data_IF_575569327185
#
_entry.id   IF_575569327185
#
_cell.length_a   1.000
_cell.length_b   1.000
_cell.length_c   1.000
_cell.angle_alpha   90.00
_cell.angle_beta   90.00
_cell.angle_gamma   90.00
#
_symmetry.space_group_name_H-M   'P 1'
#
loop_
_entity.id
_entity.type
_entity.pdbx_description
1 polymer ?
#
# COMPACT_ATOMS: atom_id res chain seq x y z
N UNK A 1 -26.96 -15.14 -31.52
CA UNK A 1 -26.40 -16.44 -31.14
C UNK A 1 -24.87 -16.03 -30.47
N UNK A 2 -25.34 -16.84 -29.62
CA UNK A 2 -23.37 -17.01 -28.53
C UNK A 2 -22.63 -15.42 -28.73
N UNK A 3 -23.19 -14.51 -27.43
CA UNK A 3 -22.22 -13.87 -26.68
C UNK A 3 -20.98 -14.39 -26.06
N UNK A 4 -20.28 -14.41 -26.28
CA UNK A 4 -18.98 -14.97 -25.60
C UNK A 4 -19.06 -13.75 -24.08
N UNK A 5 -19.25 -15.00 -23.42
CA UNK A 5 -18.84 -14.52 -21.72
C UNK A 5 -17.15 -13.88 -21.97
N UNK A 6 -17.19 -12.94 -22.58
CA UNK A 6 -16.30 -11.56 -22.13
C UNK A 6 -16.24 -11.57 -20.73
N UNK A 7 -15.18 -12.52 -19.69
CA UNK A 7 -14.80 -11.79 -18.41
C UNK A 7 -14.32 -10.41 -18.63
N UNK A 8 -15.15 -9.83 -17.79
CA UNK A 8 -14.43 -8.50 -17.43
C UNK A 8 -12.54 -8.57 -17.31
N UNK A 9 -12.02 -8.57 -17.69
CA UNK A 9 -10.47 -8.60 -17.60
C UNK A 9 -10.57 -6.65 -16.38
N UNK A 10 -10.53 -7.28 -15.21
CA UNK A 10 -10.49 -6.14 -14.55
C UNK A 10 -8.69 -5.66 -14.69
N UNK A 11 -8.80 -4.85 -15.77
CA UNK A 11 -7.49 -4.25 -16.39
C UNK A 11 -7.60 -3.14 -14.70
N UNK A 12 -6.89 -3.87 -13.99
CA UNK A 12 -6.29 -2.86 -12.71
C UNK A 12 -5.33 -1.87 -13.17
N UNK A 13 -5.88 -0.27 -13.53
CA UNK A 13 -5.25 0.45 -14.19
C UNK A 13 -3.81 0.51 -13.40
N UNK A 14 -2.86 0.15 -13.55
CA UNK A 14 -1.64 0.34 -13.03
C UNK A 14 -1.23 1.54 -12.81
N UNK A 15 -1.43 2.26 -11.96
CA UNK A 15 -0.74 3.65 -11.25
C UNK A 15 0.99 3.66 -11.35
N UNK A 16 1.65 4.43 -12.05
CA UNK A 16 2.98 4.67 -12.47
C UNK A 16 3.65 4.27 -10.89
N UNK A 17 4.10 3.23 -10.50
CA UNK A 17 5.39 2.20 -10.22
C UNK A 17 6.25 2.83 -10.23
N UNK A 18 6.90 3.58 -9.90
CA UNK A 18 8.55 4.13 -10.68
C UNK A 18 9.01 2.97 -9.72
N UNK A 19 9.52 1.64 -9.64
CA UNK A 19 10.53 0.72 -9.23
C UNK A 19 9.47 0.36 -7.93
N UNK A 20 9.81 -0.89 -7.94
CA UNK A 20 9.49 -1.42 -6.45
C UNK A 20 9.38 -0.75 -5.24
N UNK A 21 8.15 -0.22 -5.33
CA UNK A 21 8.22 0.56 -3.53
C UNK A 21 8.62 -0.21 -2.50
N UNK A 22 9.83 0.15 -1.72
CA UNK A 22 9.93 -0.56 -0.64
C UNK A 22 9.88 0.15 0.85
N UNK A 23 9.15 -0.38 2.14
CA UNK A 23 8.90 0.06 3.08
C UNK A 23 10.60 0.42 3.53
N UNK A 24 10.43 0.57 4.34
CA UNK A 24 11.79 1.38 5.30
C UNK A 24 11.79 1.18 6.43
N UNK A 25 12.62 1.23 7.63
CA UNK A 25 12.85 0.69 9.12
C UNK A 25 13.01 2.15 9.85
N UNK A 26 13.36 3.38 9.01
CA UNK A 26 14.00 4.84 9.62
C UNK A 26 12.89 5.33 10.31
N UNK A 27 12.90 5.97 11.59
CA UNK A 27 11.96 6.44 12.24
C UNK A 27 10.68 5.24 12.32
N UNK A 28 10.60 4.39 12.35
CA UNK A 28 9.47 3.23 12.86
C UNK A 28 9.70 3.48 14.60
N UNK A 29 8.67 3.34 15.32
CA UNK A 29 8.19 3.12 16.36
C UNK A 29 9.39 1.77 17.04
N UNK A 30 9.52 0.88 16.46
CA UNK A 30 10.40 -0.35 16.43
C UNK A 30 11.33 -0.72 14.87
N UNK A 31 11.92 0.17 14.55
CA UNK A 31 13.25 0.14 13.71
C UNK A 31 13.91 -0.86 13.47
N UNK A 32 14.34 -1.94 14.46
CA UNK A 32 14.94 -3.72 14.77
C UNK A 32 14.08 -4.66 14.27
N UNK A 33 12.39 -4.61 15.31
CA UNK A 33 11.66 -5.20 15.06
C UNK A 33 11.05 -5.38 13.34
N UNK A 34 10.87 -4.08 13.00
CA UNK A 34 10.33 -4.31 11.55
C UNK A 34 11.95 -4.73 10.59
N UNK A 35 12.77 -4.50 11.10
CA UNK A 35 14.08 -5.43 10.05
C UNK A 35 13.89 -6.64 10.13
N UNK A 36 13.90 -7.23 11.47
CA UNK A 36 13.85 -8.74 11.66
C UNK A 36 12.40 -8.98 10.86
N UNK A 37 11.35 -8.44 11.13
CA UNK A 37 10.16 -8.97 10.46
C UNK A 37 9.73 -9.35 8.73
N UNK A 38 10.50 -7.83 7.98
CA UNK A 38 11.05 -7.93 6.68
C UNK A 38 12.01 -9.14 6.27
N UNK A 39 12.43 -9.14 7.07
CA UNK A 39 13.41 -10.41 6.61
C UNK A 39 12.80 -11.60 6.56
N UNK A 40 12.26 -12.37 7.73
CA UNK A 40 11.45 -13.06 7.50
C UNK A 40 10.58 -13.23 6.65
N UNK A 41 9.76 -12.26 6.48
CA UNK A 41 8.88 -11.95 5.09
C UNK A 41 9.77 -12.00 3.68
N UNK A 42 11.16 -11.70 3.99
CA UNK A 42 12.04 -11.66 2.48
C UNK A 42 11.95 -13.55 2.06
N UNK A 43 13.21 -14.14 3.22
CA UNK A 43 13.38 -15.37 3.58
C UNK A 43 11.97 -16.51 3.28
N UNK A 44 10.41 -16.14 3.41
CA UNK A 44 9.47 -16.87 3.23
C UNK A 44 9.33 -16.35 1.44
N UNK A 45 9.32 -15.00 1.16
CA UNK A 45 9.07 -15.10 -0.50
C UNK A 45 9.93 -16.15 -1.18
N UNK A 46 10.96 -15.73 -0.97
CA UNK A 46 12.44 -16.94 -1.34
C UNK A 46 11.96 -18.03 -1.05
N UNK A 47 11.63 -18.75 -0.38
CA UNK A 47 10.93 -20.40 -0.04
C UNK A 47 9.80 -20.58 -1.16
N UNK A 48 8.87 -19.65 -0.95
CA UNK A 48 7.79 -20.09 -2.01
C UNK A 48 8.01 -19.62 -3.40
N UNK A 49 9.14 -18.94 -3.69
CA UNK A 49 9.38 -18.65 -5.59
C UNK A 49 10.19 -19.94 -5.90
N UNK A 50 11.15 -20.85 -4.74
CA UNK A 50 11.83 -21.90 -5.27
C UNK A 50 10.95 -22.88 -5.39
N UNK A 51 9.92 -23.15 -4.53
CA UNK A 51 8.92 -24.27 -4.44
C UNK A 51 8.23 -24.16 -5.87
N UNK A 52 7.55 -22.84 -6.21
CA UNK A 52 6.66 -22.53 -7.46
C UNK A 52 7.47 -22.78 -8.41
N UNK A 53 9.10 -22.36 -8.16
CA UNK A 53 9.78 -22.69 -9.87
C UNK A 53 10.16 -24.77 -9.93
N UNK A 54 10.09 -25.23 -8.98
CA UNK A 54 10.20 -26.29 -8.80
C UNK A 54 8.87 -26.98 -9.29
N UNK A 55 7.77 -26.50 -8.96
CA UNK A 55 6.48 -27.25 -9.82
C UNK A 55 6.34 -26.00 -10.88
N UNK A 56 6.91 -25.68 -11.20
CA UNK A 56 6.48 -24.48 -12.81
C UNK A 56 5.59 -24.08 -12.95
N UNK A 57 5.03 -23.80 -12.13
CA UNK A 57 3.82 -22.60 -11.27
C UNK A 57 4.10 -21.58 -12.19
N UNK A 58 3.98 -20.12 -12.54
CA UNK A 58 3.76 -19.08 -13.12
C UNK A 58 2.52 -18.10 -12.00
N UNK A 59 1.50 -18.57 -12.05
CA UNK A 59 0.17 -18.30 -10.92
C UNK A 59 0.28 -18.16 -9.53
N UNK A 60 1.52 -19.36 -8.78
CA UNK A 60 2.22 -19.64 -7.46
C UNK A 60 3.35 -18.48 -7.25
N UNK A 61 4.10 -18.24 -8.73
CA UNK A 61 5.32 -16.96 -8.45
C UNK A 61 4.76 -15.86 -8.01
N UNK A 62 3.38 -15.17 -8.98
CA UNK A 62 2.59 -14.09 -8.30
C UNK A 62 1.89 -14.39 -7.03
N UNK A 63 1.42 -15.27 -6.61
CA UNK A 63 0.77 -16.04 -5.42
C UNK A 63 1.89 -14.67 -4.19
N UNK A 64 3.14 -15.84 -4.59
CA UNK A 64 4.21 -15.61 -3.32
C UNK A 64 4.84 -14.01 -3.25
N UNK A 65 4.46 -13.40 -4.78
CA UNK A 65 4.94 -11.85 -4.33
C UNK A 65 3.88 -11.10 -3.67
N UNK A 66 2.25 -11.62 -4.00
CA UNK A 66 0.92 -11.26 -3.15
C UNK A 66 1.06 -11.36 -1.73
N UNK A 67 1.41 -12.43 -1.35
CA UNK A 67 1.46 -12.72 0.17
C UNK A 67 2.46 -11.84 0.85
N UNK A 68 3.77 -11.42 0.25
CA UNK A 68 4.54 -10.53 0.15
C UNK A 68 4.36 -9.39 0.90
N UNK A 69 3.84 -8.72 0.05
CA UNK A 69 3.28 -7.41 0.06
C UNK A 69 2.95 -7.49 1.51
N UNK A 70 1.16 -8.35 1.71
CA UNK A 70 0.86 -8.71 2.98
C UNK A 70 1.92 -8.85 4.23
N UNK A 71 2.55 -9.19 4.15
CA UNK A 71 3.45 -9.93 5.47
C UNK A 71 4.05 -8.18 5.40
N UNK A 72 4.56 -8.05 4.16
CA UNK A 72 5.39 -6.33 4.99
C UNK A 72 4.31 -5.62 5.47
N UNK A 73 3.47 -5.30 4.31
CA UNK A 73 2.71 -4.08 5.17
C UNK A 73 1.62 -4.57 6.79
N UNK A 74 1.86 -5.76 7.43
CA UNK A 74 1.92 -6.43 8.71
C UNK A 74 2.81 -5.97 9.32
N UNK A 75 3.88 -6.03 8.89
CA UNK A 75 4.90 -6.14 9.38
C UNK A 75 5.37 -4.29 9.98
N UNK A 76 4.65 -3.52 8.89
CA UNK A 76 4.86 -1.75 8.94
C UNK A 76 4.11 -1.58 9.81
N UNK A 77 2.41 -2.14 10.13
CA UNK A 77 1.11 -1.89 10.71
C UNK A 77 1.85 -2.50 12.01
N UNK A 78 2.73 -3.17 12.78
CA UNK A 78 3.39 -3.76 13.93
C UNK A 78 4.10 -2.90 14.41
N UNK A 79 5.15 -2.63 13.41
CA UNK A 79 6.30 -2.14 13.66
C UNK A 79 6.84 -0.30 13.73
N UNK A 80 6.11 -0.24 12.61
CA UNK A 80 6.09 1.08 11.98
C UNK A 80 4.50 1.77 12.37
N UNK A 81 4.05 1.69 13.20
CA UNK A 81 2.28 2.15 13.46
C UNK A 81 2.12 3.66 13.47
N UNK A 82 3.51 4.73 13.60
CA UNK A 82 3.46 5.76 13.75
C UNK A 82 4.00 6.44 12.50
N UNK A 83 3.93 5.45 11.63
CA UNK A 83 4.38 6.08 9.45
C UNK A 83 3.45 5.58 8.82
N UNK A 84 2.54 4.83 9.28
CA UNK A 84 1.67 3.80 8.39
C UNK A 84 0.70 5.28 7.46
N UNK A 85 0.36 6.51 7.88
CA UNK A 85 -0.31 7.54 7.32
C UNK A 85 0.69 7.80 5.78
N UNK A 86 2.32 7.92 5.79
CA UNK A 86 3.06 8.60 4.94
C UNK A 86 2.85 8.03 3.88
N UNK A 87 3.54 8.92 2.79
CA UNK A 87 3.22 8.53 1.62
C UNK A 87 3.59 7.59 0.79
N UNK A 88 5.10 6.63 2.03
CA UNK A 88 5.57 5.47 1.47
C UNK A 88 4.57 3.75 1.82
N UNK A 89 4.01 4.39 2.90
CA UNK A 89 3.01 3.36 2.87
C UNK A 89 2.40 3.09 1.99
N UNK A 90 1.48 3.84 1.95
CA UNK A 90 0.74 4.62 0.92
C UNK A 90 0.39 4.08 -0.43
N UNK A 91 1.93 4.44 -0.70
CA UNK A 91 2.62 4.15 -1.74
C UNK A 91 2.11 2.72 -2.22
N UNK A 92 2.93 1.94 -1.37
CA UNK A 92 3.57 0.48 -1.06
C UNK A 92 1.93 -0.31 -0.80
N UNK A 93 0.85 0.01 -0.62
CA UNK A 93 -0.39 -0.51 -0.41
C UNK A 93 -1.20 0.03 -1.91
N UNK A 94 -0.63 0.80 -2.39
CA UNK A 94 -1.22 1.43 -3.90
C UNK A 94 -0.77 -0.11 -4.64
N UNK A 95 0.91 -0.27 -4.56
CA UNK A 95 1.56 -0.76 -5.69
C UNK A 95 1.13 -1.96 -5.28
N UNK A 96 0.45 -2.81 -4.11
CA UNK A 96 0.10 -3.51 -3.65
C UNK A 96 -1.86 -4.07 -4.51
N UNK A 97 -2.55 -2.75 -4.54
CA UNK A 97 -3.63 -3.51 -5.41
C UNK A 97 -3.72 -2.98 -6.67
N UNK A 98 -2.48 -2.82 -7.20
CA UNK A 98 -1.90 -2.13 -8.46
C UNK A 98 -1.51 -3.81 -9.38
N UNK A 99 -0.43 -4.58 -8.51
CA UNK A 99 0.57 -5.65 -8.84
C UNK A 99 -0.10 -7.01 -8.66
N UNK A 100 -1.30 -6.97 -7.28
CA UNK A 100 -2.26 -8.51 -7.68
C UNK A 100 -3.49 -8.19 -7.72
N UNK A 101 -3.62 -8.76 -8.70
CA UNK A 101 -4.77 -8.92 -9.06
C UNK A 101 -6.28 -9.97 -7.77
N UNK A 102 -5.55 -10.56 -6.79
CA UNK A 102 -6.20 -11.23 -5.65
C UNK A 102 -6.74 -9.34 -4.55
N UNK A 103 -5.73 -8.53 -4.75
CA UNK A 103 -5.93 -7.80 -3.70
C UNK A 103 -7.17 -6.66 -3.94
N UNK A 104 -7.44 -6.91 -2.58
CA UNK A 104 -8.72 -6.06 -2.06
C UNK A 104 -8.80 -5.02 -0.50
N UNK A 105 -10.31 -4.24 -0.20
CA UNK A 105 -10.11 -4.25 0.55
C UNK A 105 -11.09 -4.85 1.71
N UNK A 106 -10.98 -4.84 2.55
CA UNK A 106 -10.06 -4.12 3.84
C UNK A 106 -8.41 -4.51 3.38
N UNK A 107 -7.12 -3.49 3.82
CA UNK A 107 -6.05 -3.44 4.02
C UNK A 107 -6.34 -2.53 4.99
N UNK A 108 -5.55 -2.72 5.85
CA UNK A 108 -4.91 -1.57 7.43
C UNK A 108 -4.63 -0.47 6.55
N UNK A 109 -5.26 0.43 7.15
CA UNK A 109 -4.66 2.00 7.33
C UNK A 109 -5.09 2.26 5.54
N UNK A 110 -5.63 2.00 4.96
CA UNK A 110 -5.84 2.70 3.57
C UNK A 110 -7.30 2.58 3.51
N UNK A 111 -7.70 3.78 2.53
CA UNK A 111 -7.26 5.05 2.43
C UNK A 111 -6.89 5.93 3.74
N UNK A 112 -6.09 6.39 3.88
CA UNK A 112 -5.30 7.27 4.81
C UNK A 112 -7.17 8.29 5.59
N UNK A 113 -7.18 8.19 6.46
CA UNK A 113 -8.60 8.71 7.54
C UNK A 113 -8.10 10.71 6.91
N UNK A 114 -9.65 11.50 6.90
CA UNK A 114 -9.40 12.91 7.00
C UNK A 114 -8.14 13.29 8.36
N UNK A 115 -7.82 14.35 8.49
CA UNK A 115 -6.99 15.56 8.75
C UNK A 115 -5.89 14.42 9.78
N UNK A 116 -5.13 13.69 9.66
CA UNK A 116 -4.18 12.23 10.32
C UNK A 116 -3.04 12.98 10.17
N UNK A 117 -2.51 12.77 11.08
CA UNK A 117 -1.14 13.68 11.67
C UNK A 117 0.03 12.55 10.53
N UNK A 118 0.72 13.76 10.06
CA UNK A 118 2.27 13.00 9.45
C UNK A 118 1.12 12.26 7.94
N UNK A 119 0.03 12.47 7.95
CA UNK A 119 -0.17 11.94 6.33
C UNK A 119 0.18 11.99 5.35
N UNK A 120 0.45 11.31 4.16
CA UNK A 120 0.65 12.43 2.76
C UNK A 120 0.43 13.09 1.97
N UNK A 121 0.71 14.17 1.60
CA UNK A 121 0.10 15.36 1.31
C UNK A 121 -1.27 14.86 0.24
N UNK A 122 -1.01 13.92 -0.32
CA UNK A 122 -2.17 13.44 -1.47
C UNK A 122 -2.49 11.52 -0.59
N UNK A 123 -3.69 11.53 -0.54
CA UNK A 123 -4.84 10.52 -0.21
C UNK A 123 -4.47 9.53 -1.45
N UNK A 124 -3.23 9.02 -1.15
CA UNK A 124 -3.30 8.03 -2.14
C UNK A 124 -4.29 7.08 -2.68
N UNK A 125 -5.15 6.47 -1.01
CA UNK A 125 -5.93 5.75 -1.33
C UNK A 125 -7.28 6.20 -1.58
N UNK A 126 -7.33 7.27 -1.17
CA UNK A 126 -9.31 8.07 -2.24
C UNK A 126 -9.15 7.84 -3.22
N UNK A 127 -7.71 8.31 -4.22
CA UNK A 127 -7.18 8.54 -5.60
C UNK A 127 -7.49 7.04 -6.28
N UNK A 128 -7.12 6.17 -5.98
CA UNK A 128 -6.57 4.88 -6.35
C UNK A 128 -8.54 4.22 -6.37
N UNK A 129 -9.05 4.59 -5.06
CA UNK A 129 -10.44 4.00 -5.23
C UNK A 129 -11.22 4.60 -5.96
N UNK A 130 -11.35 6.00 -6.20
CA UNK A 130 -12.41 6.71 -6.68
C UNK A 130 -11.99 6.43 -8.32
N UNK A 131 -10.85 6.30 -8.33
CA UNK A 131 -10.56 6.20 -10.08
C UNK A 131 -11.07 4.91 -10.21
N UNK A 132 -10.98 3.79 -9.70
CA UNK A 132 -11.78 2.27 -9.69
C UNK A 132 -12.69 2.58 -9.40
N UNK A 133 -13.45 3.02 -8.95
CA UNK A 133 -15.36 3.27 -8.81
C UNK A 133 -15.66 3.82 -10.33
N UNK A 134 -14.93 4.75 -10.78
CA UNK A 134 -14.94 4.91 -11.87
C UNK A 134 -14.87 4.28 -13.36
N UNK A 135 -14.25 3.26 -13.09
CA UNK A 135 -14.47 1.92 -13.94
C UNK A 135 -15.62 1.20 -13.34
N UNK A 136 -15.24 1.34 -12.60
CA UNK A 136 -17.21 -0.08 -11.98
C UNK A 136 -18.33 0.78 -12.43
N UNK A 137 -18.60 2.28 -11.96
CA UNK A 137 -19.22 2.75 -12.41
C UNK A 137 -19.97 2.51 -13.86
N UNK A 138 -19.27 2.87 -14.96
CA UNK A 138 -19.26 2.48 -16.48
C UNK A 138 -19.40 1.52 -16.26
N UNK A 139 -19.31 0.18 -16.05
CA UNK A 139 -19.72 -1.24 -16.44
C UNK A 139 -21.74 -1.00 -15.82
N UNK A 140 -21.76 -0.22 -14.07
CA UNK A 140 -23.27 -0.31 -14.30
C UNK A 140 -23.78 0.31 -14.82
N UNK A 141 -23.43 1.64 -15.50
CA UNK A 141 -23.80 2.67 -16.05
C UNK A 141 -24.05 2.24 -17.66
N UNK A 142 -22.85 1.87 -18.41
CA UNK A 142 -23.67 0.51 -19.58
C UNK A 142 -24.34 -0.46 -19.88
N UNK A 143 -24.29 -0.98 -18.69
CA UNK A 143 -25.52 -2.10 -18.49
C UNK A 143 -27.29 -1.45 -18.29
N UNK A 144 -27.87 -0.34 -17.79
CA UNK A 144 -28.58 0.46 -17.38
C UNK A 144 -29.19 1.14 -18.80
N UNK A 145 -28.25 1.09 -19.74
CA UNK A 145 -28.89 1.76 -21.43
C UNK A 145 -29.49 0.75 -22.00
N UNK A 146 -31.39 1.25 -21.73
CA UNK A 146 -32.38 0.60 -22.10
C UNK A 146 -33.60 1.11 -23.03
N UNK A 147 -33.28 2.45 -23.43
CA UNK A 147 -34.01 3.13 -24.00
C UNK A 147 -35.22 2.67 -25.05
N UNK A 148 -35.30 1.28 -25.74
CA UNK A 148 -36.10 0.80 -26.60
C UNK A 148 -35.28 0.81 -28.11
N UNK A 149 -34.63 2.03 -28.39
CA UNK A 149 -33.92 2.24 -29.92
C UNK A 149 -31.99 2.40 -29.10
N UNK A 150 -32.14 1.53 -30.32
CA UNK A 150 -30.32 1.44 -30.35
C UNK A 150 -29.37 2.45 -30.42
N UNK A 151 -29.97 3.44 -31.05
CA UNK A 151 -28.70 4.69 -31.34
C UNK A 151 -29.06 5.75 -30.40
N UNK A 152 -30.07 5.16 -28.91
CA UNK A 152 -29.82 6.06 -28.12
C UNK A 152 -29.18 5.05 -26.67
N UNK A 153 -29.04 4.51 -26.93
CA UNK A 153 -28.29 3.09 -26.00
C UNK A 153 -26.94 3.52 -26.47
N UNK A 154 -26.57 3.76 -28.01
CA UNK A 154 -25.53 3.53 -28.04
C UNK A 154 -24.46 4.99 -27.70
N UNK A 155 -25.49 6.13 -27.51
CA UNK A 155 -24.85 7.48 -27.41
C UNK A 155 -25.17 7.64 -25.82
N UNK A 156 -25.86 6.93 -24.87
CA UNK A 156 -25.95 6.30 -23.49
C UNK A 156 -24.43 6.12 -22.70
N UNK A 157 -24.50 4.93 -24.00
CA UNK A 157 -22.73 4.09 -23.65
C UNK A 157 -21.56 5.05 -23.71
N UNK A 158 -21.67 5.60 -24.21
CA UNK A 158 -20.82 6.85 -25.50
C UNK A 158 -20.29 7.87 -23.77
N UNK A 159 -21.44 8.42 -23.77
CA UNK A 159 -22.10 8.91 -22.04
C UNK A 159 -20.93 8.41 -21.39
N UNK A 160 -21.56 7.12 -20.65
CA UNK A 160 -20.89 6.39 -19.49
C UNK A 160 -18.92 6.58 -20.02
N UNK A 161 -18.53 5.85 -20.99
CA UNK A 161 -16.84 5.87 -21.12
C UNK A 161 -16.40 7.34 -20.93
N UNK A 162 -17.36 8.63 -21.33
CA UNK A 162 -16.79 9.80 -21.54
C UNK A 162 -16.99 10.18 -19.82
N UNK A 163 -17.84 9.57 -18.93
CA UNK A 163 -18.36 9.81 -17.71
C UNK A 163 -17.08 9.12 -16.89
N UNK A 164 -16.43 7.90 -17.14
CA UNK A 164 -15.38 7.01 -16.98
C UNK A 164 -14.08 7.65 -16.94
N UNK A 165 -13.69 8.38 -17.40
CA UNK A 165 -12.54 8.94 -18.07
C UNK A 165 -12.80 10.87 -17.18
N UNK A 166 -13.61 11.53 -17.65
CA UNK A 166 -13.83 12.22 -17.17
C UNK A 166 -13.65 12.36 -14.82
N UNK A 167 -14.44 11.04 -14.79
CA UNK A 167 -14.12 10.76 -13.07
C UNK A 167 -12.78 10.36 -12.76
N UNK A 168 -12.43 9.60 -13.99
CA UNK A 168 -10.75 9.57 -13.66
C UNK A 168 -10.18 10.32 -13.33
N UNK A 169 -9.73 11.37 -14.38
CA UNK A 169 -9.00 12.99 -14.63
C UNK A 169 -9.19 13.41 -13.26
N UNK A 170 -11.11 13.98 -12.71
CA UNK A 170 -11.52 14.74 -12.19
C UNK A 170 -11.21 13.78 -10.43
N UNK A 171 -10.81 12.96 -10.08
CA UNK A 171 -10.20 12.05 -9.22
C UNK A 171 -8.85 12.61 -8.73
N UNK A 172 -7.62 12.64 -9.94
CA UNK A 172 -6.44 13.57 -9.55
C UNK A 172 -6.46 14.81 -9.27
N UNK A 173 -7.03 15.44 -9.72
CA UNK A 173 -7.27 17.16 -9.48
C UNK A 173 -8.68 17.20 -8.58
N UNK A 174 -9.17 16.30 -8.05
CA UNK A 174 -10.08 17.08 -6.81
C UNK A 174 -9.50 16.51 -5.47
N UNK A 175 -9.19 15.36 -5.16
CA UNK A 175 -8.64 14.48 -4.11
C UNK A 175 -7.27 15.28 -4.03
N UNK A 176 -6.42 15.71 -5.06
CA UNK A 176 -5.05 16.21 -4.95
C UNK A 176 -4.54 17.05 -5.86
N UNK A 177 -5.22 18.33 -5.98
CA UNK A 177 -5.27 19.31 -6.71
C UNK A 177 -3.71 20.15 -6.63
N UNK A 178 -3.04 19.77 -5.82
CA UNK A 178 -1.51 20.63 -5.87
C UNK A 178 0.00 19.35 -6.16
N UNK A 179 -0.85 18.38 -6.37
CA UNK A 179 0.72 17.17 -6.64
C UNK A 179 0.24 17.38 -8.28
N UNK A 180 1.47 16.78 -8.38
CA UNK A 180 1.29 16.41 -10.15
C UNK A 180 1.03 15.03 -10.43
N UNK A 181 0.20 15.14 -11.33
CA UNK A 181 -0.83 14.29 -11.95
C UNK A 181 -0.17 12.89 -12.61
N UNK A 182 1.51 12.85 -12.97
CA UNK A 182 2.26 12.58 -13.25
C UNK A 182 2.13 11.23 -11.89
N UNK A 183 2.78 11.56 -11.21
CA UNK A 183 2.98 10.66 -9.87
C UNK A 183 1.87 9.87 -9.39
N UNK A 184 0.44 10.20 -9.73
CA UNK A 184 -0.45 9.94 -9.31
C UNK A 184 -1.42 8.77 -10.58
N UNK A 185 -0.82 9.10 -11.50
CA UNK A 185 -0.75 7.82 -12.57
C UNK A 185 -2.08 8.38 -13.51
N UNK A 186 -1.71 9.74 -13.66
CA UNK A 186 -2.40 10.45 -14.96
C UNK A 186 -2.15 9.48 -16.31
N UNK A 187 -0.71 9.20 -16.57
CA UNK A 187 -0.83 8.33 -17.64
C UNK A 187 -1.80 7.13 -17.53
N UNK A 188 -2.00 6.89 -16.90
CA UNK A 188 -3.23 5.57 -17.17
C UNK A 188 -4.08 5.99 -17.86
N UNK A 189 -4.89 7.29 -17.87
CA UNK A 189 -6.00 8.04 -18.65
C UNK A 189 -5.90 7.20 -19.72
N UNK A 190 -4.89 7.38 -20.69
CA UNK A 190 -4.36 7.08 -21.81
C UNK A 190 -4.77 6.05 -22.52
N UNK A 191 -4.40 5.15 -21.08
CA UNK A 191 -4.47 3.71 -21.58
C UNK A 191 -6.21 3.31 -21.60
N UNK A 192 -6.96 3.94 -21.02
CA UNK A 192 -8.02 3.93 -20.07
C UNK A 192 -8.97 4.46 -21.70
N UNK A 193 -8.29 5.81 -22.22
CA UNK A 193 -8.90 5.89 -23.36
C UNK A 193 -8.63 4.70 -25.06
N UNK A 194 -7.64 4.36 -24.90
CA UNK A 194 -7.59 3.73 -25.72
C UNK A 194 -8.27 2.31 -25.65
N UNK A 195 -8.41 1.89 -24.32
CA UNK A 195 -9.66 0.62 -24.17
C UNK A 195 -10.80 0.92 -24.09
N UNK A 196 -11.55 1.92 -24.13
CA UNK A 196 -12.34 2.13 -24.23
C UNK A 196 -12.70 2.77 -25.61
N UNK A 197 -12.22 3.25 -26.40
CA UNK A 197 -11.72 3.58 -27.55
C UNK A 197 -12.74 5.14 -27.79
N UNK A 198 -12.45 5.85 -26.50
CA UNK A 198 -12.82 6.81 -26.57
C UNK A 198 -11.49 8.06 -25.65
N UNK A 199 -11.16 9.14 -26.90
CA UNK A 199 -10.32 9.83 -26.80
C UNK A 199 -11.18 10.61 -25.78
N UNK A 200 -10.76 11.67 -24.84
CA UNK A 200 -11.46 12.11 -23.86
C UNK A 200 -11.61 13.81 -24.64
N UNK A 201 -10.78 14.47 -25.82
CA UNK A 201 -10.82 15.34 -26.55
C UNK A 201 -12.66 15.30 -27.38
N UNK A 202 -13.01 13.97 -27.40
CA UNK A 202 -14.17 13.63 -28.08
C UNK A 202 -15.56 13.87 -27.15
N UNK A 203 -15.33 13.68 -25.78
CA UNK A 203 -16.06 13.57 -24.74
C UNK A 203 -16.92 15.34 -24.14
N UNK A 204 -16.58 16.23 -25.12
CA UNK A 204 -17.41 17.56 -24.93
C UNK A 204 -18.68 17.10 -24.86
N UNK A 205 -19.26 17.48 -26.06
CA UNK A 205 -21.02 16.89 -26.62
C UNK A 205 -21.57 16.14 -25.72
N UNK A 206 -20.78 14.73 -25.22
CA UNK A 206 -21.37 13.69 -24.02
C UNK A 206 -21.64 13.94 -23.20
N UNK A 207 -20.42 15.13 -22.02
CA UNK A 207 -20.89 15.65 -21.05
C UNK A 207 -21.23 16.90 -21.24
N UNK A 208 -21.31 17.58 -21.89
CA UNK A 208 -22.68 18.67 -22.12
C UNK A 208 -24.09 17.74 -22.01
N UNK A 209 -24.19 16.66 -22.69
CA UNK A 209 -25.83 16.09 -22.87
C UNK A 209 -25.97 15.11 -21.47
N UNK A 210 -25.01 14.08 -21.12
CA UNK A 210 -25.33 13.96 -19.86
C UNK A 210 -24.44 14.15 -18.67
N UNK A 211 -25.27 14.39 -17.16
CA UNK A 211 -24.24 14.67 -15.87
C UNK A 211 -23.83 13.48 -15.75
N UNK A 212 -23.06 13.18 -15.05
CA UNK A 212 -22.37 11.98 -14.92
C UNK A 212 -23.10 11.36 -13.44
N UNK A 213 -23.22 12.48 -13.14
CA UNK A 213 -24.10 12.01 -11.39
C UNK A 213 -25.34 11.98 -11.36
N UNK A 214 -26.47 12.92 -12.26
CA UNK A 214 -27.47 12.74 -11.61
C UNK A 214 -28.27 12.20 -13.06
N UNK A 215 -27.87 11.78 -14.28
CA UNK A 215 -28.23 11.07 -15.08
C UNK A 215 -27.75 9.58 -15.64
N UNK A 216 -26.22 9.56 -15.41
CA UNK A 216 -26.00 8.46 -15.02
C UNK A 216 -25.46 7.47 -14.05
N UNK A 217 -25.48 8.52 -12.87
CA UNK A 217 -25.50 7.73 -11.77
C UNK A 217 -23.94 7.85 -10.54
N UNK A 218 -23.20 7.97 -11.51
CA UNK A 218 -21.78 8.53 -11.05
C UNK A 218 -21.63 8.63 -9.76
N UNK A 219 -21.02 8.38 -8.52
CA UNK A 219 -20.71 8.47 -7.05
C UNK A 219 -19.58 8.29 -6.43
N UNK A 220 -18.09 9.43 -7.28
CA UNK A 220 -17.23 8.88 -6.53
C UNK A 220 -17.16 9.77 -5.52
N UNK A 221 -16.07 9.10 -4.66
CA UNK A 221 -15.83 9.53 -3.22
C UNK A 221 -14.29 10.64 -3.22
N UNK A 222 -15.27 12.03 -3.17
CA UNK A 222 -13.81 12.64 -2.87
C UNK A 222 -13.90 13.64 -4.62
N UNK A 223 -15.02 13.60 -4.94
CA UNK A 223 -15.26 13.99 -6.86
C UNK A 223 -16.28 14.19 -6.94
N UNK A 224 -16.59 15.96 -7.14
CA UNK A 224 -18.10 16.80 -7.45
C UNK A 224 -17.81 16.90 -8.30
N UNK A 225 -17.18 17.37 -9.88
CA UNK A 225 -16.97 17.67 -11.33
C UNK A 225 -16.74 16.93 -11.78
N UNK A 226 -17.29 16.57 -13.18
CA UNK A 226 -16.63 15.68 -14.21
C UNK A 226 -16.18 16.79 -15.03
N UNK A 227 -14.86 16.60 -14.85
CA UNK A 227 -14.24 18.09 -16.14
C UNK A 227 -14.70 17.78 -17.16
N UNK A 228 -14.35 18.56 -18.35
CA UNK A 228 -14.35 18.51 -20.02
C UNK A 228 -13.39 18.59 -20.23
N UNK A 229 -12.72 18.45 -21.55
CA UNK A 229 -11.64 18.69 -22.57
C UNK A 229 -11.15 20.19 -22.29
N UNK A 230 -12.45 21.13 -22.07
CA UNK A 230 -12.02 22.71 -22.33
C UNK A 230 -11.68 23.33 -21.10
N UNK A 231 -12.23 22.54 -19.75
CA UNK A 231 -12.13 23.18 -18.26
C UNK A 231 -11.55 22.47 -18.02
N UNK A 232 -10.61 21.80 -17.66
CA UNK A 232 -9.65 21.43 -16.93
C UNK A 232 -8.90 22.03 -16.49
N UNK A 233 -8.65 21.85 -14.91
CA UNK A 233 -8.32 23.11 -14.09
C UNK A 233 -6.38 23.14 -14.28
N UNK A 234 -5.73 24.12 -14.01
CA UNK A 234 -4.49 23.67 -13.66
C UNK A 234 -4.07 22.77 -13.28
N UNK A 235 -2.66 21.62 -13.43
CA UNK A 235 -2.65 20.96 -12.67
C UNK A 235 -1.41 20.95 -11.66
N UNK A 236 -1.55 20.86 -10.54
CA UNK A 236 0.09 20.56 -9.77
C UNK A 236 1.09 20.36 -9.78
N UNK A 237 2.33 20.42 -9.45
CA UNK A 237 3.49 20.64 -9.65
C UNK A 237 4.21 19.87 -8.57
N UNK A 238 3.48 19.72 -7.53
CA UNK A 238 3.96 19.01 -6.25
C UNK A 238 4.70 17.90 -6.59
N UNK A 239 5.50 17.68 -5.75
CA UNK A 239 5.85 16.07 -5.55
C UNK A 239 5.19 15.27 -4.33
N UNK A 240 4.99 14.27 -3.97
CA UNK A 240 4.64 13.87 -2.49
C UNK A 240 5.40 13.84 -1.64
N UNK A 241 5.25 14.84 -0.59
CA UNK A 241 5.64 14.62 0.73
C UNK A 241 4.68 14.56 2.42
N UNK A 242 5.40 14.04 3.12
CA UNK A 242 4.47 14.07 4.45
C UNK A 242 4.17 15.60 5.48
N UNK A 243 3.10 15.53 5.20
CA UNK A 243 2.32 16.44 6.26
C UNK A 243 3.28 16.76 7.42
N UNK A 244 2.97 17.76 8.31
CA UNK A 244 3.18 17.80 9.40
C UNK A 244 2.36 16.61 10.45
N UNK A 245 3.12 16.45 11.76
CA UNK A 245 2.53 16.02 12.99
C UNK A 245 3.36 14.91 13.10
N UNK A 246 3.06 14.13 14.61
CA UNK A 246 3.46 12.88 15.12
C UNK A 246 2.57 11.78 15.43
N UNK A 247 2.33 10.38 14.83
CA UNK A 247 1.40 9.49 15.42
C UNK A 247 2.18 8.83 16.80
N UNK A 248 1.72 9.33 18.12
CA UNK A 248 2.49 9.04 19.59
C UNK A 248 1.79 7.85 20.07
N UNK A 249 0.47 7.59 19.13
CA UNK A 249 0.11 5.79 19.65
C UNK A 249 -0.16 5.40 18.62
N UNK A 250 -0.60 3.63 18.28
CA UNK A 250 -1.17 3.02 17.41
C UNK A 250 -2.67 3.42 17.52
N UNK A 251 -3.28 3.84 15.98
CA UNK A 251 -4.61 4.19 15.60
C UNK A 251 -5.16 2.98 16.22
N UNK A 252 -5.18 1.92 15.87
CA UNK A 252 -6.17 1.01 16.59
C UNK A 252 -5.72 0.13 17.51
N UNK A 253 -4.93 0.67 18.47
CA UNK A 253 -4.78 0.05 19.76
C UNK A 253 -3.63 -0.57 19.45
N UNK A 254 -3.28 -1.29 20.79
CA UNK A 254 -2.02 -2.15 21.04
C UNK A 254 -2.06 -3.31 20.45
N UNK A 255 -3.28 -3.96 19.78
CA UNK A 255 -3.27 -5.05 19.42
C UNK A 255 -4.59 -5.17 18.95
N UNK A 256 -4.43 -5.39 17.26
CA UNK A 256 -5.84 -5.77 16.36
C UNK A 256 -5.99 -6.78 15.73
N UNK A 257 -7.14 -6.52 15.21
CA UNK A 257 -7.30 -7.75 14.26
C UNK A 257 -7.70 -7.21 12.57
N UNK A 258 -7.61 -8.09 11.69
CA UNK A 258 -7.95 -7.75 10.43
C UNK A 258 -8.83 -8.65 9.46
N UNK A 259 -9.75 -8.51 8.86
CA UNK A 259 -9.49 -9.62 7.55
C UNK A 259 -9.17 -9.44 6.27
N UNK A 260 -8.02 -10.14 5.82
CA UNK A 260 -7.58 -9.43 4.81
C UNK A 260 -7.88 -9.31 3.14
N UNK A 261 -8.80 -8.11 2.69
CA UNK A 261 -9.76 -8.52 1.29
C UNK A 261 -9.23 -9.71 0.45
N UNK A 262 -8.16 -9.63 0.10
CA UNK A 262 -7.67 -10.41 -1.03
C UNK A 262 -7.49 -12.06 -1.12
N UNK A 263 -6.74 -12.13 0.61
CA UNK A 263 -6.86 -13.77 0.82
C UNK A 263 -7.91 -14.20 1.77
N UNK A 264 -8.74 -13.61 2.48
CA UNK A 264 -9.90 -13.93 3.17
C UNK A 264 -9.13 -14.15 4.67
N UNK A 265 -8.15 -14.15 4.75
CA UNK A 265 -7.09 -14.34 6.16
C UNK A 265 -7.49 -13.46 7.33
N UNK A 266 -7.78 -13.93 8.52
CA UNK A 266 -7.69 -12.74 9.97
C UNK A 266 -6.04 -12.32 10.00
N UNK A 267 -5.64 -11.47 9.84
CA UNK A 267 -4.86 -11.29 11.03
C UNK A 267 -4.82 -10.76 12.02
N UNK A 268 -4.34 -11.02 13.37
CA UNK A 268 -3.82 -9.98 14.32
C UNK A 268 -2.38 -9.24 14.40
N UNK A 269 -2.09 -8.27 14.58
CA UNK A 269 -1.42 -7.35 14.25
C UNK A 269 -1.18 -6.83 15.88
N UNK A 270 -0.04 -6.86 17.13
CA UNK A 270 0.75 -6.17 17.88
C UNK A 270 1.43 -5.25 17.58
N UNK A 271 1.08 -3.94 18.16
CA UNK A 271 2.20 -2.76 18.07
C UNK A 271 3.06 -2.82 18.76
N UNK A 272 4.37 -2.72 18.39
CA UNK A 272 5.24 -2.70 19.11
C UNK A 272 5.77 -1.38 19.71
N UNK A 273 6.69 -1.01 20.71
CA UNK A 273 6.73 -0.12 21.72
C UNK A 273 5.78 0.62 22.50
N UNK A 274 4.36 0.03 22.66
CA UNK A 274 3.30 0.33 23.63
C UNK A 274 3.81 0.15 25.35
N UNK A 275 3.81 0.87 25.60
CA UNK A 275 3.98 0.10 27.22
C UNK A 275 2.66 0.59 27.66
N UNK A 276 2.46 -1.29 28.27
CA UNK A 276 0.77 -1.23 28.74
C UNK A 276 0.68 -2.59 27.98
N UNK A 277 1.25 -3.40 26.49
CA UNK A 277 0.59 -4.02 26.19
C UNK A 277 1.25 -5.48 27.04
N UNK A 278 1.12 -5.87 28.39
CA UNK A 278 1.71 -7.10 29.26
C UNK A 278 0.68 -7.85 28.46
N UNK A 279 1.18 -8.98 27.07
CA UNK A 279 0.93 -9.67 25.99
C UNK A 279 1.87 -10.49 25.96
N UNK A 280 2.00 -11.73 26.67
CA UNK A 280 3.42 -12.33 26.05
C UNK A 280 2.41 -13.45 25.14
N UNK A 281 2.97 -12.78 23.86
CA UNK A 281 2.06 -13.87 22.18
C UNK A 281 3.13 -14.19 21.53
N UNK A 282 4.08 -15.64 21.88
CA UNK A 282 4.92 -16.02 21.14
C UNK A 282 4.47 -16.03 19.81
N UNK A 283 5.06 -16.21 18.45
CA UNK A 283 5.54 -16.21 17.25
C UNK A 283 3.95 -16.94 16.60
N UNK A 284 3.55 -16.74 15.51
CA UNK A 284 2.86 -16.85 14.48
C UNK A 284 2.97 -17.29 13.55
N UNK A 285 3.51 -19.20 13.60
CA UNK A 285 3.73 -19.92 12.90
C UNK A 285 1.99 -20.22 11.90
N UNK A 286 2.10 -19.54 10.73
CA UNK A 286 1.06 -19.79 9.77
C UNK A 286 1.66 -21.28 9.26
N UNK A 287 1.22 -22.57 9.86
CA UNK A 287 1.03 -23.38 9.27
C UNK A 287 -0.23 -24.09 8.61
N UNK A 288 -0.72 -23.91 7.24
CA UNK A 288 -1.97 -24.44 6.43
C UNK A 288 -1.79 -25.52 6.41
N UNK A 289 -1.78 -26.68 7.15
CA UNK A 289 -2.24 -28.18 6.86
C UNK A 289 -3.06 -28.87 6.03
N UNK A 290 -3.93 -28.68 4.78
CA UNK A 290 -4.83 -29.09 4.60
C UNK A 290 -4.54 -31.04 4.38
N UNK A 291 -4.65 -31.51 5.47
CA UNK A 291 -4.54 -33.14 5.34
C UNK A 291 -5.72 -33.94 5.61
N UNK A 292 -6.37 -34.34 5.54
CA UNK A 292 -7.36 -35.75 5.23
C UNK A 292 -6.75 -36.80 5.20
N UNK A 293 -6.61 -37.19 6.54
CA UNK A 293 -5.97 -38.61 6.91
C UNK A 293 -6.63 -39.46 7.98
N UNK A 294 -7.25 -39.88 7.61
CA UNK A 294 -7.44 -41.06 8.87
C UNK A 294 -6.68 -42.10 9.57
N UNK A 295 -6.05 -41.96 10.41
CA UNK A 295 -5.27 -42.55 11.20
C UNK A 295 -5.93 -42.56 12.26
N UNK A 296 -6.04 -44.00 13.01
CA UNK A 296 -5.96 -44.21 14.53
C UNK A 296 -4.82 -44.48 15.05
N UNK A 297 -4.52 -43.49 15.86
CA UNK A 297 -3.32 -43.40 16.62
C UNK A 297 -3.71 -43.39 18.15
N UNK A 298 -3.47 -43.93 19.16
CA UNK A 298 -3.52 -44.24 20.04
C UNK A 298 -1.90 -43.26 21.10
N UNK A 299 -1.87 -42.33 21.43
CA UNK A 299 -0.61 -42.04 21.97
C UNK A 299 -1.21 -41.33 23.27
N UNK A 300 -0.78 -42.07 24.81
CA UNK A 300 -0.55 -42.06 25.84
C UNK A 300 0.63 -41.09 26.14
N UNK A 301 0.78 -39.56 26.60
CA UNK A 301 1.39 -38.71 26.98
C UNK A 301 1.20 -38.01 27.94
N UNK A 302 1.87 -38.46 29.25
CA UNK A 302 2.18 -37.98 30.29
C UNK A 302 3.03 -36.63 30.32
N UNK A 303 2.50 -35.51 30.39
CA UNK A 303 3.06 -33.97 30.59
C UNK A 303 2.53 -34.08 32.00
N UNK A 304 3.85 -34.32 33.23
CA UNK A 304 3.65 -33.46 34.52
C UNK A 304 4.43 -32.27 34.55
N UNK A 305 3.48 -30.98 34.67
CA UNK A 305 4.09 -29.54 34.64
C UNK A 305 4.09 -28.84 35.89
N UNK A 306 4.43 -28.96 37.05
CA UNK A 306 4.87 -28.46 38.09
C UNK A 306 5.91 -26.98 38.06
N UNK A 307 5.23 -26.06 38.34
CA UNK A 307 5.72 -24.62 38.40
C UNK A 307 5.15 -23.80 39.13
N UNK A 308 5.09 -23.64 40.46
CA UNK A 308 5.10 -23.14 41.47
C UNK A 308 6.18 -22.36 41.25
N UNK A 309 6.31 -20.63 41.44
CA UNK A 309 7.54 -19.72 42.22
C UNK A 309 6.82 -18.90 43.01
N UNK A 310 6.32 -18.89 44.05
CA UNK A 310 5.96 -18.63 44.88
C UNK A 310 7.20 -17.35 45.44
N UNK A 311 6.87 -15.78 45.28
CA UNK A 311 7.83 -15.10 45.31
C UNK A 311 8.35 -14.68 47.15
N UNK A 312 9.64 -13.83 47.72
CA UNK A 312 9.91 -13.19 48.60
C UNK A 312 10.80 -11.96 48.69
N UNK A 313 10.35 -10.78 48.63
CA UNK A 313 11.03 -9.83 48.93
C UNK A 313 11.78 -9.70 50.04
N UNK A 314 12.56 -8.26 50.54
CA UNK A 314 13.00 -7.63 51.36
C UNK A 314 14.73 -7.68 51.42
N UNK A 315 15.39 -6.59 52.21
CA UNK A 315 14.83 -5.22 52.70
C UNK A 315 16.49 -4.36 52.31
N UNK A 316 16.20 -3.17 52.00
CA UNK A 316 16.35 -1.93 52.73
C UNK A 316 17.71 -1.92 53.14
N UNK A 317 18.11 -0.33 53.08
CA UNK A 317 18.84 0.32 54.07
C UNK A 317 19.44 1.35 53.23
N UNK A 318 18.82 2.69 54.13
CA UNK A 318 18.96 4.03 54.24
C UNK A 318 20.40 4.57 54.24
N UNK A 319 20.88 5.18 53.92
CA UNK A 319 21.90 6.36 54.45
C UNK A 319 21.51 7.74 54.05
N UNK A 320 20.77 8.74 54.09
CA UNK A 320 21.39 9.67 54.88
C UNK A 320 22.79 10.50 54.94
N UNK A 321 23.05 11.76 54.42
CA UNK A 321 22.89 13.12 54.75
C UNK A 321 23.33 14.05 53.70
N UNK A 322 22.37 15.12 53.72
CA UNK A 322 22.19 16.22 53.05
C UNK A 322 23.72 17.42 53.00
N UNK A 323 23.28 18.23 51.72
CA UNK A 323 24.22 19.71 51.98
C UNK A 323 25.19 20.51 51.10
N UNK A 324 25.06 21.06 50.44
CA UNK A 324 25.66 22.08 50.08
C UNK A 324 26.98 22.69 49.94
N UNK A 325 27.04 23.26 48.90
CA UNK A 325 28.63 23.92 49.47
C UNK A 325 29.42 24.33 47.42
N UNK A 326 29.18 25.05 46.75
CA UNK A 326 29.51 26.04 46.21
C UNK A 326 31.38 26.05 45.94
N UNK A 327 31.78 25.95 44.76
CA UNK A 327 33.24 26.94 44.17
C UNK A 327 34.10 25.87 43.20
N UNK A 328 33.96 26.22 42.19
CA UNK A 328 34.92 27.03 41.03
C UNK A 328 36.14 26.92 40.34
N UNK A 329 36.14 27.10 39.53
CA UNK A 329 37.74 26.73 38.29
C UNK A 329 37.30 25.58 37.68
N UNK A 330 37.83 25.97 36.58
CA UNK A 330 38.05 27.28 35.54
C UNK A 330 38.92 26.43 34.43
N UNK A 331 38.95 27.32 32.86
CA UNK A 331 39.09 27.34 31.77
C UNK A 331 39.48 25.84 30.47
N UNK A 332 39.37 25.69 29.97
CA UNK A 332 39.93 27.48 28.85
C UNK A 332 39.62 26.50 27.41
N UNK A 333 39.49 27.45 26.13
CA UNK A 333 39.81 27.77 24.60
C UNK A 333 37.86 27.65 24.20
N UNK A 334 38.25 28.83 23.62
CA UNK A 334 38.64 29.42 22.32
C UNK A 334 38.81 28.64 21.01
N UNK A 335 38.05 28.81 20.26
CA UNK A 335 38.24 29.61 19.50
C UNK A 335 37.26 29.46 17.85
N UNK A 336 36.86 30.97 17.10
CA UNK A 336 37.18 30.78 15.50
C UNK A 336 36.53 29.98 14.66
N UNK A 337 35.61 30.32 14.45
CA UNK A 337 35.12 30.90 12.52
C UNK A 337 36.08 30.60 11.23
N UNK A 338 35.30 30.00 10.29
CA UNK A 338 35.74 30.21 8.78
C UNK A 338 35.97 29.14 7.94
N UNK A 339 35.19 28.92 7.07
CA UNK A 339 35.46 28.30 5.75
C UNK A 339 36.81 28.26 5.12
N UNK A 340 36.95 27.04 4.34
CA UNK A 340 36.90 27.28 2.51
C UNK A 340 37.15 25.89 2.08
N UNK A 341 36.51 25.36 1.34
CA UNK A 341 37.16 24.73 0.06
C UNK A 341 37.77 23.69 -0.14
N UNK A 342 37.33 22.63 -1.22
CA UNK A 342 38.07 21.27 -1.22
C UNK A 342 38.90 22.20 -1.86
N UNK A 343 40.49 20.74 -2.42
CA UNK A 343 40.12 20.06 -3.52
C UNK A 343 40.81 18.54 -3.20
N UNK A 344 40.00 17.83 -4.64
CA UNK A 344 40.75 16.52 -5.07
C UNK A 344 42.15 15.59 -4.35
N UNK A 345 41.76 14.72 -4.01
CA UNK A 345 42.48 13.09 -4.53
C UNK A 345 42.33 11.98 -4.25
N UNK A 346 42.07 11.42 -5.00
CA UNK A 346 41.93 9.80 -5.51
C UNK A 346 42.72 8.75 -4.72
N UNK A 347 41.85 7.49 -4.41
CA UNK A 347 42.28 6.61 -3.19
C UNK A 347 41.50 5.24 -3.35
N UNK A 348 42.34 4.05 -4.27
CA UNK A 348 41.89 3.04 -4.87
C UNK A 348 41.97 2.28 -3.36
N UNK A 349 40.43 1.31 -3.08
CA UNK A 349 40.34 0.74 -1.66
C UNK A 349 39.11 -0.73 -2.09
N UNK A 350 39.71 -1.67 -2.10
CA UNK A 350 38.96 -2.61 -2.64
C UNK A 350 38.09 -3.12 -1.03
N UNK A 351 37.16 -3.77 -1.26
CA UNK A 351 36.98 -4.51 -0.11
C UNK A 351 35.26 -4.60 -0.50
N UNK A 352 34.88 -5.58 -1.44
CA UNK A 352 34.18 -7.03 -1.50
C UNK A 352 32.98 -7.17 -0.54
N UNK A 353 31.99 -6.83 -0.51
CA UNK A 353 30.75 -7.57 0.60
C UNK A 353 29.97 -8.04 -1.30
N UNK A 354 29.84 -8.44 -1.87
CA UNK A 354 28.74 -9.08 -2.87
C UNK A 354 27.75 -9.47 -2.21
N UNK A 355 26.73 -7.93 -1.88
CA UNK A 355 24.97 -8.38 -2.15
C UNK A 355 24.70 -8.75 -3.75
N UNK A 356 23.99 -9.71 -3.81
CA UNK A 356 23.68 -9.91 -5.00
C UNK A 356 22.29 -9.58 -5.13
N UNK A 357 22.35 -8.00 -5.70
CA UNK A 357 21.23 -7.76 -6.23
C UNK A 357 20.70 -8.56 -7.46
N UNK A 358 19.75 -9.97 -6.90
CA UNK A 358 19.12 -10.25 -8.23
C UNK A 358 17.88 -9.10 -8.45
N UNK A 359 18.68 -8.59 -9.64
CA UNK A 359 17.69 -7.28 -10.66
C UNK A 359 16.18 -8.15 -10.56
N UNK A 360 15.34 -7.88 -10.22
CA UNK A 360 13.86 -7.98 -10.55
C UNK A 360 13.14 -7.51 -11.65
N UNK A 361 14.22 -7.16 -12.55
CA UNK A 361 14.17 -6.65 -14.01
C UNK A 361 13.04 -7.76 -14.93
N UNK A 362 12.81 -8.85 -14.71
CA UNK A 362 12.39 -10.18 -15.51
C UNK A 362 10.45 -9.70 -15.21
N UNK A 363 9.86 -9.87 -14.78
CA UNK A 363 8.47 -9.35 -14.24
C UNK A 363 7.65 -8.48 -14.62
N UNK A 364 8.56 -6.96 -14.81
CA UNK A 364 7.34 -6.38 -15.20
C UNK A 364 7.46 -6.03 -16.91
N UNK A 365 7.80 -6.63 -17.30
CA UNK A 365 7.77 -6.92 -19.08
C UNK A 365 6.25 -7.61 -19.49
N UNK A 366 5.65 -8.39 -18.35
CA UNK A 366 4.23 -9.39 -18.87
C UNK A 366 3.06 -8.67 -18.71
N UNK A 367 2.88 -7.25 -17.97
CA UNK A 367 1.88 -6.65 -17.95
C UNK A 367 1.62 -5.94 -18.68
N UNK A 368 2.11 -5.72 -20.28
CA UNK A 368 1.78 -5.34 -20.98
C UNK A 368 1.58 -6.05 -22.25
N UNK A 369 0.75 -6.95 -22.35
CA UNK A 369 0.69 -7.57 -23.49
C UNK A 369 -1.22 -8.08 -23.38
N UNK A 370 -2.15 -7.92 -23.98
CA UNK A 370 -3.28 -8.64 -24.38
C UNK A 370 -2.51 -9.50 -25.30
N UNK A 371 -2.36 -10.95 -25.34
CA UNK A 371 -2.08 -11.66 -26.41
C UNK A 371 -3.10 -11.33 -27.57
N UNK A 372 -3.03 -10.62 -28.97
CA UNK A 372 -3.53 -11.56 -29.77
C UNK A 372 -3.19 -12.84 -30.16
N UNK A 373 -4.52 -13.83 -29.57
CA UNK A 373 -4.41 -14.82 -30.00
C UNK A 373 -5.67 -15.86 -29.72
N UNK A 374 -6.99 -14.98 -30.44
CA UNK A 374 -7.97 -15.78 -31.22
C UNK A 374 -8.88 -15.04 -31.80
N UNK A 375 -8.46 -14.71 -32.57
CA UNK A 375 -8.86 -14.83 -33.91
C UNK A 375 -8.30 -15.13 -35.25
#
# INVERSE_FOLDING_TARGET
>A
MQRLLLLPLLSTAALAATGSVTLTSTGCADSSGFESCQKQANDGLSSCIAQAKKDNSQQEILACGCQNYVDNYNCYSAFCWNRVWQCEYQNYVTDYMLNCPIAKLPVPYFPIPNDAPNACSCNLGKVFLAYNDAIQETATCSNNANSGDASSNLQQIQGCDCCEISGAISTFLEICPETDPTLLGLSNVNSLESQLNTPFDSCGPYLDQYDCIKDLGYSLDGVSTFYKPTNIPATGTATLSNNAGTVTAPASGSVFTYTNGGDGTVYTITAAGVKGSSGSGSGSGSGSGSGSGSGSGSGSGSGSGSGSGDGSGSNDSQTTVSDNGAANTGSSAQDSTAAAASPTKTGSGKNAAGMVTASLYLVAAAMAMPLLACF
#
